data_IF_073762037837
#
_entry.id   IF_073762037837
#
_cell.length_a   1.000
_cell.length_b   1.000
_cell.length_c   1.000
_cell.angle_alpha   90.00
_cell.angle_beta   90.00
_cell.angle_gamma   90.00
#
_symmetry.space_group_name_H-M   'P 1'
#
loop_
_entity.id
_entity.type
_entity.pdbx_description
1 polymer ?
#
# COMPACT_ATOMS: atom_id res chain seq x y z
N UNK A 1 -8.64 25.13 -56.98
CA UNK A 1 -8.08 23.81 -56.35
C UNK A 1 -7.04 24.03 -55.28
N UNK A 2 -7.37 23.90 -53.99
CA UNK A 2 -6.80 24.88 -52.45
C UNK A 2 -7.30 22.97 -51.78
N UNK A 3 -6.16 22.35 -51.92
CA UNK A 3 -5.95 21.63 -50.73
C UNK A 3 -5.85 21.77 -49.93
N UNK A 4 -6.77 21.29 -48.44
CA UNK A 4 -6.80 21.44 -47.09
C UNK A 4 -6.03 20.46 -46.82
N UNK A 5 -4.66 20.98 -45.93
CA UNK A 5 -4.01 19.97 -45.38
C UNK A 5 -4.79 19.65 -44.03
N UNK A 6 -5.05 18.66 -43.62
CA UNK A 6 -5.54 17.88 -42.75
C UNK A 6 -4.23 17.63 -41.26
N UNK A 7 -4.37 19.26 -40.76
CA UNK A 7 -3.60 19.07 -39.55
C UNK A 7 -3.92 17.75 -38.55
N UNK A 8 -3.61 16.76 -38.57
CA UNK A 8 -3.78 15.60 -37.47
C UNK A 8 -3.30 15.86 -36.19
N UNK A 9 -4.15 16.58 -35.43
CA UNK A 9 -3.33 16.40 -33.87
C UNK A 9 -3.79 15.21 -33.65
N UNK A 10 -2.75 14.71 -33.33
CA UNK A 10 -2.73 13.83 -32.61
C UNK A 10 -1.93 13.96 -31.17
N UNK A 11 -3.14 14.21 -29.97
CA UNK A 11 -2.36 13.89 -28.82
C UNK A 11 -0.80 13.56 -28.31
N UNK A 12 0.33 14.60 -28.49
CA UNK A 12 1.64 14.12 -28.48
C UNK A 12 1.56 12.99 -26.72
N UNK A 13 1.69 11.68 -27.35
CA UNK A 13 1.73 10.48 -26.42
C UNK A 13 3.36 10.63 -25.79
N UNK A 14 3.35 11.36 -24.27
CA UNK A 14 4.83 11.59 -23.77
C UNK A 14 5.29 10.48 -23.52
N UNK A 15 6.75 10.22 -23.98
CA UNK A 15 6.95 8.93 -23.76
C UNK A 15 7.36 8.87 -21.84
N UNK A 16 7.25 7.70 -21.52
CA UNK A 16 7.21 6.87 -19.93
C UNK A 16 8.84 7.85 -19.40
N UNK A 17 8.66 8.47 -18.48
CA UNK A 17 9.70 8.92 -18.11
C UNK A 17 10.35 7.63 -16.42
N UNK A 18 11.00 7.04 -17.44
CA UNK A 18 11.59 5.75 -16.31
C UNK A 18 12.06 5.71 -15.18
N UNK A 19 12.85 7.11 -15.28
CA UNK A 19 14.01 7.62 -14.20
C UNK A 19 12.87 8.05 -13.23
N UNK A 20 12.07 8.66 -13.09
CA UNK A 20 11.21 9.33 -11.96
C UNK A 20 10.65 7.66 -12.09
N UNK A 21 10.40 7.01 -12.42
CA UNK A 21 9.02 5.82 -12.30
C UNK A 21 10.33 5.03 -11.11
N UNK A 22 11.31 4.82 -10.94
CA UNK A 22 12.29 3.96 -10.26
C UNK A 22 12.40 4.97 -9.20
N UNK A 23 12.64 6.43 -9.56
CA UNK A 23 12.92 7.03 -8.35
C UNK A 23 12.30 7.09 -7.36
N UNK A 24 10.76 7.42 -7.82
CA UNK A 24 9.04 7.65 -6.69
C UNK A 24 9.19 5.79 -6.14
N UNK A 25 9.25 5.34 -6.97
CA UNK A 25 9.28 3.59 -6.55
C UNK A 25 10.35 3.25 -5.02
N UNK A 26 11.50 3.94 -5.64
CA UNK A 26 12.53 3.57 -4.42
C UNK A 26 12.30 4.44 -3.68
N UNK A 27 11.57 5.85 -3.56
CA UNK A 27 10.97 6.46 -2.64
C UNK A 27 10.17 5.62 -1.41
N UNK A 28 9.14 4.83 -2.15
CA UNK A 28 8.11 4.09 -1.78
C UNK A 28 8.82 3.00 -1.37
N UNK A 29 9.91 2.39 -1.43
CA UNK A 29 10.61 1.34 -0.50
C UNK A 29 11.13 1.65 0.38
N UNK A 30 11.78 2.98 0.46
CA UNK A 30 12.27 3.73 2.25
C UNK A 30 11.01 4.15 2.60
N UNK A 31 9.89 4.53 2.39
CA UNK A 31 8.98 4.85 3.66
C UNK A 31 8.55 3.65 3.69
N UNK A 32 8.46 2.47 3.09
CA UNK A 32 7.59 1.50 3.48
C UNK A 32 8.61 0.61 4.34
N UNK A 33 9.73 0.69 4.40
CA UNK A 33 10.74 -0.15 4.89
C UNK A 33 10.75 0.59 6.52
N UNK A 34 10.40 1.98 6.43
CA UNK A 34 10.38 2.54 7.84
C UNK A 34 9.37 2.48 8.47
N UNK A 35 8.53 2.22 8.18
CA UNK A 35 6.66 1.67 8.48
C UNK A 35 6.32 0.50 8.74
N UNK A 36 7.40 -0.17 8.27
CA UNK A 36 7.63 -1.57 8.28
C UNK A 36 8.49 -2.38 9.73
N UNK A 37 8.93 -1.47 10.07
CA UNK A 37 9.81 -1.70 11.26
C UNK A 37 8.77 -1.66 12.10
N UNK A 38 7.75 -0.69 12.44
CA UNK A 38 6.80 -0.72 13.88
C UNK A 38 6.18 -1.93 13.97
N UNK A 39 5.62 -3.09 12.85
CA UNK A 39 4.95 -4.11 13.49
C UNK A 39 5.86 -5.00 13.73
N UNK A 40 7.46 -5.03 12.90
CA UNK A 40 8.66 -5.99 13.16
C UNK A 40 8.85 -5.89 14.81
N UNK A 41 8.51 -4.77 15.32
CA UNK A 41 9.62 -4.78 16.93
C UNK A 41 8.32 -4.92 17.94
N UNK A 42 7.10 -5.27 17.12
CA UNK A 42 5.99 -5.06 18.40
C UNK A 42 5.79 -6.39 19.62
N UNK A 43 6.93 -7.44 19.45
CA UNK A 43 7.35 -8.72 20.61
C UNK A 43 8.02 -7.45 21.11
N UNK A 44 9.20 -7.26 21.36
CA UNK A 44 9.92 -5.87 21.83
C UNK A 44 9.41 -5.26 22.15
N UNK A 45 8.43 -4.19 21.74
CA UNK A 45 7.10 -3.80 22.61
C UNK A 45 6.72 -4.07 23.65
N UNK A 46 6.16 -5.36 23.70
CA UNK A 46 5.05 -6.27 24.51
C UNK A 46 5.75 -6.06 25.30
N UNK A 47 7.22 -6.99 25.34
CA UNK A 47 8.12 -7.44 26.28
C UNK A 47 8.17 -5.89 27.32
N UNK A 48 8.82 -5.01 26.34
CA UNK A 48 9.44 -3.79 27.30
C UNK A 48 8.43 -3.31 27.82
N UNK A 49 7.19 -3.29 27.62
CA UNK A 49 6.16 -2.15 28.30
C UNK A 49 4.86 -2.97 28.51
N UNK A 50 5.18 -4.60 29.03
CA UNK A 50 4.18 -5.26 29.46
C UNK A 50 3.18 -4.71 28.66
N UNK A 51 3.00 -5.03 27.32
CA UNK A 51 1.60 -4.82 27.07
C UNK A 51 0.84 -5.78 26.45
N UNK A 52 -0.49 -5.85 26.28
CA UNK A 52 -1.36 -7.04 26.08
C UNK A 52 -1.63 -6.99 24.10
N UNK A 53 -2.46 -8.19 23.79
CA UNK A 53 -2.35 -7.84 22.23
C UNK A 53 -3.23 -6.82 21.61
N UNK A 54 -4.27 -6.33 22.94
CA UNK A 54 -5.27 -5.32 22.39
C UNK A 54 -4.14 -4.25 22.45
N UNK A 55 -3.32 -4.10 23.03
CA UNK A 55 -2.53 -2.58 22.98
C UNK A 55 -1.45 -2.78 21.78
N UNK A 56 -1.20 -3.74 21.35
CA UNK A 56 -0.38 -4.04 20.19
C UNK A 56 -1.27 -3.40 19.18
N UNK A 57 -2.42 -4.63 19.16
CA UNK A 57 -3.62 -3.52 18.27
C UNK A 57 -4.09 -2.51 17.94
N UNK A 58 -3.92 -1.44 19.04
CA UNK A 58 -4.09 -0.02 19.42
C UNK A 58 -2.80 0.38 18.52
N UNK A 59 -1.40 0.26 18.58
CA UNK A 59 -0.51 0.46 18.11
C UNK A 59 -0.51 1.00 16.77
N UNK A 60 -1.03 -0.63 16.08
CA UNK A 60 -1.29 -0.57 14.26
C UNK A 60 -2.59 0.49 13.99
N UNK A 61 -3.20 0.29 14.93
CA UNK A 61 -4.64 1.39 14.94
C UNK A 61 -4.52 2.62 14.88
N UNK A 62 -3.55 3.36 15.85
CA UNK A 62 -3.25 4.75 16.09
C UNK A 62 -2.07 4.98 14.52
N UNK A 63 -1.38 4.08 14.26
CA UNK A 63 -0.72 4.26 12.81
C UNK A 63 -1.24 4.26 11.57
N UNK A 64 -2.22 3.64 11.85
CA UNK A 64 -3.02 3.24 10.05
C UNK A 64 -4.35 4.33 10.38
N UNK A 65 -4.75 4.61 10.93
CA UNK A 65 -5.89 5.83 11.43
C UNK A 65 -5.06 6.76 11.34
N UNK A 66 -4.19 7.19 11.54
CA UNK A 66 -3.63 8.73 11.32
C UNK A 66 -2.98 8.50 9.93
N UNK A 67 -2.39 7.87 9.62
CA UNK A 67 -1.86 7.41 7.74
C UNK A 67 -3.69 7.41 6.95
N UNK A 68 -4.38 6.97 7.45
CA UNK A 68 -5.41 6.84 6.30
C UNK A 68 -6.83 7.81 6.15
N UNK A 69 -7.11 8.74 7.18
CA UNK A 69 -8.11 9.55 7.48
C UNK A 69 -7.61 10.87 6.65
N UNK A 70 -6.27 11.05 6.59
CA UNK A 70 -5.95 12.29 5.74
C UNK A 70 -5.83 12.14 4.48
N UNK A 71 -5.74 10.54 4.13
CA UNK A 71 -5.02 10.78 2.36
C UNK A 71 -6.73 11.25 1.46
N UNK A 72 -7.03 10.83 1.72
CA UNK A 72 -8.61 11.78 0.52
C UNK A 72 -8.72 12.78 0.63
N UNK A 73 -8.44 13.73 1.76
CA UNK A 73 -8.39 15.02 1.67
C UNK A 73 -7.38 15.34 1.16
N UNK A 74 -6.14 15.05 1.48
CA UNK A 74 -4.93 15.03 0.53
C UNK A 74 -4.65 14.86 -0.82
N UNK A 75 -4.82 13.85 -0.99
CA UNK A 75 -5.44 13.57 -3.03
C UNK A 75 -5.92 14.54 -3.38
N UNK A 76 -7.33 15.17 -2.81
CA UNK A 76 -8.89 16.25 -2.97
C UNK A 76 -7.83 17.65 -3.14
N UNK A 77 -7.00 17.38 -2.20
CA UNK A 77 -6.10 19.02 -2.30
C UNK A 77 -5.39 19.01 -3.21
N UNK A 78 -4.76 18.44 -3.40
CA UNK A 78 -3.36 18.37 -4.28
C UNK A 78 -3.88 18.16 -5.83
N UNK A 79 -4.95 17.09 -5.99
CA UNK A 79 -5.60 17.48 -7.24
C UNK A 79 -6.08 18.70 -7.76
N UNK A 80 -6.18 20.00 -7.26
CA UNK A 80 -6.51 21.21 -7.28
C UNK A 80 -5.44 21.85 -7.15
N UNK A 81 -4.63 21.61 -5.87
CA UNK A 81 -3.24 22.52 -6.10
C UNK A 81 -2.08 21.70 -5.35
N UNK A 82 -1.14 21.10 -6.58
CA UNK A 82 -0.49 20.07 -6.54
C UNK A 82 0.99 20.76 -5.77
N UNK A 83 1.53 20.16 -4.42
CA UNK A 83 2.43 20.85 -4.00
C UNK A 83 3.80 19.93 -4.34
N UNK A 84 4.56 20.33 -5.05
CA UNK A 84 5.76 19.58 -5.17
C UNK A 84 7.01 19.29 -3.85
N UNK A 85 6.70 20.01 -2.71
CA UNK A 85 7.04 19.93 -1.68
C UNK A 85 6.80 18.65 -0.52
N UNK A 86 5.50 18.30 -0.80
CA UNK A 86 4.31 17.83 -0.46
C UNK A 86 5.07 15.92 0.08
N UNK A 87 5.89 15.29 -0.68
CA UNK A 87 6.02 14.13 -0.52
C UNK A 87 7.54 14.15 0.54
N UNK A 88 8.00 15.02 0.45
CA UNK A 88 9.79 15.47 1.45
C UNK A 88 9.21 15.84 2.61
N UNK A 89 7.77 16.68 2.54
CA UNK A 89 7.04 17.04 4.02
C UNK A 89 6.63 15.83 4.47
N UNK A 90 6.42 14.91 4.33
CA UNK A 90 5.63 13.62 4.31
C UNK A 90 6.70 12.77 4.86
N UNK A 91 8.04 12.36 4.52
CA UNK A 91 8.85 12.05 4.89
C UNK A 91 9.69 11.80 6.07
N UNK A 92 9.43 13.62 6.63
CA UNK A 92 9.71 14.75 7.60
C UNK A 92 9.27 13.85 8.56
N UNK A 93 7.50 13.77 8.42
CA UNK A 93 7.19 13.17 9.64
C UNK A 93 7.49 12.25 9.93
N UNK A 94 7.46 11.11 9.23
CA UNK A 94 8.04 9.89 9.47
C UNK A 94 9.58 9.83 9.93
N UNK A 95 10.83 10.76 9.62
CA UNK A 95 11.22 10.94 10.28
C UNK A 95 11.29 11.26 11.68
N UNK A 96 11.04 12.38 12.02
CA UNK A 96 10.40 12.70 13.64
C UNK A 96 9.34 11.58 14.01
N UNK A 97 8.10 10.98 13.67
CA UNK A 97 7.79 10.04 14.16
C UNK A 97 8.80 8.58 14.55
N UNK A 98 10.18 8.04 13.92
CA UNK A 98 10.95 7.30 14.06
C UNK A 98 11.78 7.73 15.46
N UNK A 99 12.50 9.21 15.03
CA UNK A 99 13.09 9.60 16.37
C UNK A 99 12.66 9.23 17.82
N UNK A 100 11.07 9.83 17.66
CA UNK A 100 10.43 9.82 18.67
C UNK A 100 10.00 8.41 19.35
N UNK A 101 9.88 7.43 18.73
CA UNK A 101 9.37 5.88 18.86
C UNK A 101 11.54 5.09 19.27
N UNK A 102 12.06 5.42 18.42
CA UNK A 102 13.72 5.42 19.45
C UNK A 102 13.66 5.73 20.73
N UNK A 103 13.08 6.70 21.11
CA UNK A 103 13.35 7.26 22.91
C UNK A 103 12.04 7.01 23.86
N UNK A 104 11.23 6.33 23.23
CA UNK A 104 9.74 6.36 23.74
C UNK A 104 9.47 5.84 25.16
N UNK A 105 8.93 5.91 26.06
CA UNK A 105 9.25 5.34 27.32
C UNK A 105 8.01 4.71 28.32
N UNK A 106 6.98 4.66 27.27
CA UNK A 106 5.58 4.21 27.99
C UNK A 106 5.22 4.32 26.28
N UNK A 107 3.67 3.46 26.75
CA UNK A 107 2.70 3.12 25.35
C UNK A 107 2.10 4.32 25.09
N UNK A 108 1.90 5.50 25.65
CA UNK A 108 1.19 6.89 25.04
C UNK A 108 2.34 7.26 24.05
N UNK A 109 3.29 7.20 24.55
CA UNK A 109 4.74 7.98 23.37
C UNK A 109 4.82 6.83 22.52
N UNK A 110 4.92 5.90 22.52
CA UNK A 110 4.62 4.70 21.13
C UNK A 110 3.53 5.26 20.36
N UNK A 111 2.37 5.49 20.90
CA UNK A 111 1.45 5.89 19.95
C UNK A 111 1.14 7.17 19.38
N UNK A 112 1.66 8.39 19.92
CA UNK A 112 2.41 9.71 19.52
C UNK A 112 3.56 9.73 18.68
N UNK A 113 4.49 8.46 18.62
CA UNK A 113 5.35 8.39 17.86
C UNK A 113 4.70 7.90 16.33
N UNK A 114 3.92 6.24 15.96
CA UNK A 114 3.69 5.95 15.20
C UNK A 114 2.00 6.79 14.69
N UNK A 115 1.65 7.19 15.23
CA UNK A 115 0.92 8.88 14.81
C UNK A 115 1.85 9.52 14.14
N UNK A 116 2.98 9.81 14.40
CA UNK A 116 3.53 11.23 13.43
C UNK A 116 4.18 10.68 11.78
N UNK A 117 4.16 9.09 11.95
CA UNK A 117 4.53 8.02 11.19
C UNK A 117 3.59 8.17 10.15
N UNK A 118 2.42 7.91 10.80
CA UNK A 118 1.21 7.69 9.75
C UNK A 118 0.66 8.67 8.85
N UNK A 119 0.68 9.95 9.97
CA UNK A 119 0.75 11.52 8.87
C UNK A 119 1.67 11.58 8.13
N UNK A 120 3.45 10.93 7.95
CA UNK A 120 3.77 11.05 6.48
C UNK A 120 3.38 10.16 5.88
N UNK A 121 2.68 8.96 6.30
CA UNK A 121 1.81 8.48 5.21
C UNK A 121 0.97 8.77 4.60
N UNK A 122 0.20 9.37 4.97
CA UNK A 122 -0.97 9.88 4.71
C UNK A 122 -0.59 11.32 3.76
N UNK A 123 0.28 11.72 3.57
CA UNK A 123 0.65 12.83 2.44
C UNK A 123 1.31 11.61 1.35
N UNK A 124 2.04 10.58 1.86
CA UNK A 124 3.22 10.58 0.91
C UNK A 124 2.43 9.31 -0.57
N UNK A 125 1.66 8.36 0.00
CA UNK A 125 0.69 7.66 -1.02
C UNK A 125 0.02 8.36 -2.22
N UNK A 126 -0.98 9.53 -1.73
CA UNK A 126 -1.70 10.23 -2.71
C UNK A 126 -0.77 10.54 -3.50
N UNK A 127 0.64 11.29 -3.42
CA UNK A 127 0.83 11.91 -4.20
C UNK A 127 1.97 11.32 -4.87
N UNK A 128 2.69 10.42 -4.21
CA UNK A 128 3.44 9.29 -5.31
C UNK A 128 3.05 8.76 -6.33
N UNK A 129 1.36 8.58 -5.98
CA UNK A 129 0.97 7.66 -6.75
C UNK A 129 0.60 8.88 -8.04
N UNK A 130 0.44 10.28 -7.83
CA UNK A 130 -0.26 10.74 -8.86
C UNK A 130 1.59 11.20 -9.35
N UNK A 131 2.36 10.88 -8.93
CA UNK A 131 3.59 11.63 -9.54
C UNK A 131 3.96 10.31 -10.58
N UNK A 132 3.71 9.58 -10.06
CA UNK A 132 3.73 7.75 -10.91
C UNK A 132 3.63 7.68 -12.36
N UNK A 133 1.52 8.33 -12.07
CA UNK A 133 1.08 8.27 -13.23
C UNK A 133 1.16 9.60 -14.13
N UNK A 134 1.74 10.66 -13.64
CA UNK A 134 2.63 11.54 -14.63
C UNK A 134 3.59 10.96 -15.47
N UNK A 135 4.22 10.57 -14.98
CA UNK A 135 5.45 10.07 -15.22
C UNK A 135 5.22 8.40 -16.26
N UNK A 136 3.97 8.14 -15.95
CA UNK A 136 3.49 7.25 -16.98
C UNK A 136 3.34 6.29 -18.51
N UNK A 137 3.90 8.05 -18.99
CA UNK A 137 3.49 7.73 -20.46
C UNK A 137 2.05 7.04 -21.39
N UNK A 138 1.14 7.05 -20.51
CA UNK A 138 0.08 6.21 -20.61
C UNK A 138 -0.42 4.96 -20.16
N UNK A 139 1.36 4.33 -19.72
CA UNK A 139 1.41 3.41 -18.89
C UNK A 139 1.31 3.19 -18.05
N UNK A 140 -0.06 3.33 -17.06
CA UNK A 140 -0.72 3.41 -15.63
C UNK A 140 -0.65 2.16 -14.98
N UNK A 141 -1.42 1.10 -15.22
CA UNK A 141 -0.91 -0.28 -15.12
C UNK A 141 0.47 -0.29 -14.59
N UNK A 142 1.62 -0.23 -15.60
CA UNK A 142 3.18 -0.17 -15.78
C UNK A 142 3.40 0.27 -14.69
N UNK A 143 3.18 1.51 -14.96
CA UNK A 143 3.82 2.71 -13.55
C UNK A 143 3.65 2.41 -12.25
N UNK A 144 1.65 2.31 -11.98
CA UNK A 144 1.62 1.48 -10.87
C UNK A 144 2.38 0.19 -10.27
N UNK A 145 2.36 -0.27 -10.85
CA UNK A 145 2.90 -1.60 -10.71
C UNK A 145 4.35 -1.55 -9.76
N UNK A 146 5.29 -1.10 -10.81
CA UNK A 146 6.73 -0.70 -10.40
C UNK A 146 6.30 0.18 -8.98
N UNK A 147 5.90 1.26 -8.75
CA UNK A 147 5.43 2.05 -7.76
C UNK A 147 4.94 1.05 -6.39
N UNK A 148 4.26 0.50 -6.50
CA UNK A 148 3.79 -0.84 -5.48
C UNK A 148 4.66 -1.58 -5.37
N UNK A 149 5.52 -2.13 -6.20
CA UNK A 149 6.86 -3.42 -5.90
C UNK A 149 7.75 -2.68 -5.17
N UNK A 150 8.23 -1.21 -5.07
CA UNK A 150 8.44 -0.50 -3.89
C UNK A 150 8.50 -0.65 -3.08
N UNK A 151 7.12 -0.06 -2.90
CA UNK A 151 6.77 -0.29 -1.20
C UNK A 151 6.56 -1.76 -0.84
N UNK A 152 5.86 -2.58 -1.40
CA UNK A 152 5.94 -4.28 -0.89
C UNK A 152 7.33 -4.59 -0.74
N UNK A 153 8.69 -4.38 -1.44
CA UNK A 153 9.93 -4.77 -1.20
C UNK A 153 10.13 -3.74 0.46
N UNK A 154 10.33 -2.68 0.27
CA UNK A 154 10.19 -1.93 1.18
C UNK A 154 9.64 -2.57 2.68
N UNK A 155 8.39 -3.07 2.46
CA UNK A 155 7.73 -3.67 3.83
C UNK A 155 8.29 -5.18 4.07
N UNK A 156 8.93 -5.81 2.83
CA UNK A 156 9.33 -6.73 3.38
C UNK A 156 10.83 -6.87 3.83
N UNK A 157 11.50 -5.56 3.57
CA UNK A 157 12.58 -5.93 4.17
C UNK A 157 12.97 -5.24 6.06
N UNK A 158 11.35 -4.56 6.02
CA UNK A 158 11.37 -4.24 7.60
C UNK A 158 11.61 -5.63 8.57
N UNK A 159 11.25 -6.84 8.73
CA UNK A 159 11.63 -7.64 9.63
C UNK A 159 12.82 -8.29 9.70
N UNK A 160 13.18 -7.93 8.39
CA UNK A 160 14.68 -8.73 8.17
C UNK A 160 15.63 -7.25 9.13
N UNK A 161 15.43 -6.07 8.72
CA UNK A 161 16.10 -5.12 9.22
C UNK A 161 16.16 -5.19 10.56
N UNK A 162 14.61 -5.49 11.54
CA UNK A 162 14.21 -5.36 12.71
C UNK A 162 15.26 -6.80 13.19
N UNK A 163 15.11 -8.12 12.95
CA UNK A 163 15.68 -8.97 13.31
C UNK A 163 17.34 -8.52 13.72
N UNK A 164 18.00 -8.10 12.16
CA UNK A 164 19.57 -8.57 12.48
C UNK A 164 20.25 -7.11 12.53
N UNK A 165 19.22 -5.88 13.50
CA UNK A 165 19.89 -4.27 14.01
C UNK A 165 18.67 -4.11 15.19
N UNK A 166 17.93 -4.36 15.12
CA UNK A 166 16.82 -3.85 16.44
C UNK A 166 17.01 -5.08 17.50
N UNK A 167 16.18 -6.27 17.71
CA UNK A 167 16.49 -7.05 18.10
C UNK A 167 17.87 -7.58 19.00
N UNK A 168 18.85 -7.41 18.14
CA UNK A 168 19.77 -7.46 19.07
C UNK A 168 20.52 -6.45 19.94
N UNK A 169 20.65 -5.52 19.62
CA UNK A 169 20.48 -3.97 20.26
C UNK A 169 19.83 -3.04 20.77
N UNK A 170 18.15 -3.16 20.79
CA UNK A 170 17.14 -2.78 21.33
C UNK A 170 16.38 -1.49 20.60
N UNK A 171 15.88 -0.63 21.54
CA UNK A 171 14.69 -0.05 20.94
C UNK A 171 15.67 1.26 20.34
N UNK A 172 16.79 2.08 21.08
CA UNK A 172 17.66 2.85 20.73
C UNK A 172 17.74 2.77 19.30
N UNK A 173 17.97 1.68 18.51
CA UNK A 173 18.56 1.60 17.66
C UNK A 173 17.71 2.03 15.99
N UNK A 174 16.78 2.10 16.46
CA UNK A 174 15.51 2.23 15.61
C UNK A 174 15.93 3.63 15.60
N UNK A 175 16.74 4.97 15.79
CA UNK A 175 17.48 6.62 15.23
C UNK A 175 18.82 5.86 14.12
N UNK A 176 19.10 5.09 13.58
CA UNK A 176 19.56 4.82 12.29
C UNK A 176 19.01 4.78 11.74
N UNK A 177 17.69 4.29 11.51
CA UNK A 177 16.73 4.28 10.73
C UNK A 177 16.37 5.90 10.02
N UNK A 178 16.87 6.68 10.49
CA UNK A 178 16.86 8.19 10.68
C UNK A 178 17.88 8.08 9.12
N UNK A 179 18.57 7.85 9.05
CA UNK A 179 19.35 7.99 8.52
C UNK A 179 18.55 7.48 6.25
N UNK A 180 18.10 6.63 6.85
CA UNK A 180 17.63 6.18 5.37
C UNK A 180 16.05 7.24 5.09
N UNK A 181 15.73 7.91 6.36
CA UNK A 181 14.62 8.59 5.95
C UNK A 181 15.57 10.09 5.76
N UNK A 182 16.17 10.39 5.76
CA UNK A 182 17.05 11.97 5.12
C UNK A 182 17.70 11.46 3.92
N UNK A 183 18.07 10.18 3.73
CA UNK A 183 17.94 9.82 2.14
C UNK A 183 17.12 9.48 1.16
N UNK A 184 15.65 10.00 1.74
CA UNK A 184 14.28 9.35 1.32
C UNK A 184 13.90 11.07 1.11
N UNK A 185 14.11 11.90 1.87
CA UNK A 185 14.00 13.28 1.92
C UNK A 185 14.77 13.97 0.94
N UNK A 186 15.89 13.78 0.33
CA UNK A 186 16.86 14.15 -0.44
C UNK A 186 15.64 13.77 -1.91
N UNK A 187 16.20 12.44 -2.20
CA UNK A 187 15.59 11.76 -3.16
C UNK A 187 14.46 12.15 -3.70
N UNK A 188 12.80 12.88 -2.96
CA UNK A 188 11.66 13.01 -2.73
C UNK A 188 11.87 14.70 -3.21
N UNK A 189 12.91 15.25 -3.15
CA UNK A 189 12.87 16.67 -2.97
C UNK A 189 13.71 16.91 -4.92
N UNK A 190 14.39 15.96 -5.26
CA UNK A 190 14.63 15.70 -6.84
C UNK A 190 13.46 15.39 -7.50
N UNK A 191 12.46 14.44 -7.05
CA UNK A 191 10.98 14.04 -7.88
C UNK A 191 11.07 15.27 -7.74
N UNK A 192 10.17 16.10 -6.75
CA UNK A 192 9.44 17.40 -6.49
C UNK A 192 10.11 18.04 -7.07
N UNK A 193 11.65 18.16 -7.36
CA UNK A 193 12.10 19.32 -9.02
C UNK A 193 11.45 19.23 -9.85
N UNK A 194 11.78 18.31 -10.69
CA UNK A 194 10.46 17.30 -11.86
C UNK A 194 9.19 17.38 -12.22
N UNK A 195 8.78 17.09 -10.58
CA UNK A 195 7.16 17.16 -10.46
C UNK A 195 6.62 18.84 -10.83
N UNK A 196 7.32 19.84 -10.49
CA UNK A 196 7.21 21.19 -10.43
C UNK A 196 7.33 21.58 -11.99
N UNK A 197 8.19 21.17 -12.65
CA UNK A 197 8.52 21.74 -13.41
C UNK A 197 7.55 21.03 -14.86
N UNK A 198 7.38 20.12 -14.81
CA UNK A 198 6.53 19.36 -15.12
C UNK A 198 4.99 19.97 -15.17
N UNK A 199 4.33 20.12 -13.91
CA UNK A 199 3.29 21.04 -13.80
C UNK A 199 3.02 22.70 -14.43
N UNK A 200 4.43 22.98 -14.32
CA UNK A 200 4.73 24.21 -14.82
C UNK A 200 4.58 24.11 -16.84
N UNK A 201 5.39 23.07 -17.51
CA UNK A 201 5.26 22.92 -18.61
C UNK A 201 3.87 22.67 -19.39
N UNK A 202 2.95 21.38 -18.49
CA UNK A 202 1.62 21.72 -18.55
C UNK A 202 0.68 22.41 -19.16
N UNK A 203 0.98 23.58 -17.90
CA UNK A 203 0.66 24.73 -17.76
C UNK A 203 0.58 25.74 -19.04
N UNK A 204 1.58 26.17 -19.46
CA UNK A 204 2.56 26.86 -20.29
C UNK A 204 1.42 26.14 -21.96
N UNK A 205 1.72 24.86 -22.24
CA UNK A 205 0.81 24.01 -23.15
C UNK A 205 -0.44 24.07 -23.33
N UNK A 206 -1.00 24.28 -22.27
CA UNK A 206 -2.34 24.86 -21.68
C UNK A 206 -3.08 25.56 -22.27
N UNK A 207 -1.70 26.93 -21.64
CA UNK A 207 -1.94 28.19 -22.29
C UNK A 207 -1.55 28.80 -23.80
N UNK A 208 -0.70 27.94 -24.42
CA UNK A 208 -0.74 28.09 -25.90
C UNK A 208 -1.58 27.57 -26.74
N UNK A 209 -2.40 26.91 -26.42
CA UNK A 209 -2.91 25.69 -27.12
C UNK A 209 -4.20 26.52 -27.14
N UNK A 210 -5.29 27.44 -25.99
CA UNK A 210 -5.87 28.40 -26.35
C UNK A 210 -7.10 27.19 -26.48
N UNK A 211 -7.03 25.76 -25.40
CA UNK A 211 -8.06 24.97 -24.97
C UNK A 211 -8.45 25.60 -23.65
N UNK A 212 -9.26 26.49 -23.45
CA UNK A 212 -9.74 26.85 -22.47
C UNK A 212 -11.19 25.75 -22.44
N UNK A 213 -10.99 24.49 -21.12
CA UNK A 213 -11.95 23.94 -20.83
C UNK A 213 -12.00 22.31 -21.43
N UNK A 214 -11.22 21.76 -21.80
CA UNK A 214 -11.39 20.46 -22.74
C UNK A 214 -10.67 19.78 -22.19
N UNK A 215 -11.37 19.22 -20.54
CA UNK A 215 -10.74 18.05 -20.45
C UNK A 215 -11.32 17.08 -21.11
N UNK A 216 -10.61 16.32 -21.70
CA UNK A 216 -10.71 15.37 -23.38
C UNK A 216 -11.02 14.21 -22.59
N UNK A 217 -11.68 13.69 -21.58
CA UNK A 217 -11.93 12.48 -21.11
C UNK A 217 -13.22 12.21 -21.64
N UNK A 218 -13.00 11.78 -23.10
CA UNK A 218 -14.23 10.60 -23.95
C UNK A 218 -14.23 9.91 -23.16
N UNK A 219 -15.45 9.48 -22.40
CA UNK A 219 -15.61 8.34 -21.62
C UNK A 219 -15.85 6.96 -22.13
N UNK A 220 -14.93 6.46 -22.40
CA UNK A 220 -15.12 5.34 -23.51
C UNK A 220 -16.00 3.85 -22.79
N UNK A 221 -16.67 4.12 -21.49
CA UNK A 221 -17.29 3.51 -21.11
C UNK A 221 -18.53 4.74 -20.06
N UNK A 222 -19.45 4.67 -20.50
CA UNK A 222 -20.66 5.32 -19.64
C UNK A 222 -21.29 4.30 -19.01
N UNK A 223 -20.83 3.79 -18.12
CA UNK A 223 -21.29 2.67 -17.51
C UNK A 223 -22.66 3.81 -16.53
N UNK A 224 -23.69 3.24 -15.56
CA UNK A 224 -24.71 3.78 -14.97
C UNK A 224 -24.09 4.47 -13.98
N UNK A 225 -24.49 5.26 -13.14
CA UNK A 225 -24.11 5.95 -11.75
C UNK A 225 -24.00 5.07 -11.02
N UNK A 226 -25.33 3.90 -10.91
CA UNK A 226 -25.46 2.73 -9.89
C UNK A 226 -24.80 1.90 -10.27
N UNK A 227 -24.43 1.69 -11.38
CA UNK A 227 -23.36 0.21 -11.48
C UNK A 227 -21.78 0.80 -11.46
N UNK A 228 -21.34 2.22 -11.49
CA UNK A 228 -20.25 2.67 -11.12
C UNK A 228 -19.95 2.64 -9.27
N UNK A 229 -21.12 3.28 -8.29
CA UNK A 229 -21.07 2.95 -7.39
C UNK A 229 -21.19 1.43 -7.01
N UNK A 230 -21.88 0.90 -6.94
CA UNK A 230 -22.03 -0.65 -7.19
C UNK A 230 -20.74 -1.59 -7.23
N UNK A 231 -19.97 -0.80 -8.19
CA UNK A 231 -18.63 -1.29 -9.01
C UNK A 231 -17.70 -1.46 -7.45
N UNK A 232 -17.26 0.50 -6.83
CA UNK A 232 -16.58 0.83 -5.93
C UNK A 232 -16.78 -0.05 -4.99
N UNK A 233 -18.07 -0.05 -4.65
CA UNK A 233 -18.58 -0.56 -2.78
C UNK A 233 -17.67 -2.01 -3.09
N UNK A 234 -18.35 -3.26 -4.29
CA UNK A 234 -17.68 -4.43 -4.05
C UNK A 234 -15.93 -4.85 -4.31
N UNK A 235 -15.22 -3.13 -4.68
CA UNK A 235 -14.38 -3.50 -4.75
C UNK A 235 -13.45 -2.99 -3.34
N UNK A 236 -14.18 -2.37 -2.39
CA UNK A 236 -13.97 -1.94 -1.38
C UNK A 236 -14.39 -2.88 -0.22
N UNK A 237 -15.62 -4.33 -0.36
CA UNK A 237 -15.68 -5.27 0.22
C UNK A 237 -14.52 -6.41 -0.02
N UNK A 238 -14.03 -6.36 -1.13
CA UNK A 238 -12.68 -7.01 -1.53
C UNK A 238 -11.40 -6.58 -0.99
N UNK A 239 -11.35 -5.07 -0.53
CA UNK A 239 -10.39 -4.34 -0.21
C UNK A 239 -9.56 -5.39 1.66
N UNK A 240 -11.31 -4.74 1.97
CA UNK A 240 -11.82 -5.30 3.47
C UNK A 240 -11.38 -6.73 3.88
N UNK A 241 -11.74 -7.47 2.74
CA UNK A 241 -11.17 -8.91 3.30
C UNK A 241 -9.69 -9.08 3.11
N UNK A 242 -9.25 -8.92 2.21
CA UNK A 242 -7.86 -8.80 1.77
C UNK A 242 -7.20 -8.25 2.86
N UNK A 243 -7.47 -6.79 3.07
CA UNK A 243 -6.27 -6.08 4.24
C UNK A 243 -6.77 -6.57 5.85
N UNK A 244 -7.93 -6.93 6.10
CA UNK A 244 -7.56 -8.36 7.47
C UNK A 244 -6.99 -9.12 7.59
N UNK A 245 -6.86 -10.18 6.61
CA UNK A 245 -6.17 -10.97 6.33
C UNK A 245 -4.81 -10.46 6.20
N UNK A 246 -4.05 -9.45 5.58
CA UNK A 246 -3.07 -9.19 5.44
C UNK A 246 -2.15 -8.43 6.88
N UNK A 247 -3.34 -8.08 7.65
CA UNK A 247 -3.04 -7.58 8.94
C UNK A 247 -2.77 -8.74 10.21
N UNK A 248 -3.64 -9.73 9.86
CA UNK A 248 -3.35 -11.17 10.52
C UNK A 248 -2.08 -11.26 10.26
N UNK A 249 -1.30 -11.50 9.74
CA UNK A 249 -0.14 -11.82 8.65
C UNK A 249 1.12 -10.72 9.66
N UNK A 250 0.75 -9.70 8.86
CA UNK A 250 1.76 -8.38 9.28
C UNK A 250 1.72 -8.37 10.87
N UNK A 251 0.98 -8.19 11.48
CA UNK A 251 1.02 -7.54 12.84
C UNK A 251 0.58 -9.17 13.69
N UNK A 252 0.65 -10.22 13.18
CA UNK A 252 0.41 -11.39 14.35
C UNK A 252 0.87 -12.24 14.54
N UNK A 253 1.53 -12.74 13.21
CA UNK A 253 2.37 -14.03 12.25
C UNK A 253 3.33 -14.34 13.36
N UNK A 254 4.33 -13.69 13.50
CA UNK A 254 5.48 -13.54 14.49
C UNK A 254 4.98 -14.17 15.89
N UNK A 255 3.62 -13.49 16.24
CA UNK A 255 3.29 -14.37 17.98
C UNK A 255 2.53 -15.89 17.65
N UNK A 256 1.87 -16.24 15.89
CA UNK A 256 1.38 -16.94 15.65
C UNK A 256 2.59 -18.41 15.92
N UNK A 257 3.79 -17.43 14.88
CA UNK A 257 4.47 -18.89 15.27
C UNK A 257 5.34 -19.19 16.10
N UNK A 258 5.62 -18.07 17.10
CA UNK A 258 6.23 -18.44 18.68
C UNK A 258 5.12 -18.97 19.21
N UNK A 259 4.13 -18.88 19.70
CA UNK A 259 3.31 -19.47 20.43
C UNK A 259 2.89 -20.71 19.80
N UNK A 260 2.59 -21.15 18.39
CA UNK A 260 2.38 -22.79 18.36
C UNK A 260 3.70 -23.49 17.69
N UNK A 261 4.30 -22.61 17.75
CA UNK A 261 5.76 -23.61 17.39
C UNK A 261 7.16 -23.45 18.20
N UNK A 262 6.87 -22.79 19.14
CA UNK A 262 8.23 -22.34 19.84
C UNK A 262 9.11 -21.79 19.90
N UNK A 263 9.04 -20.88 18.15
CA UNK A 263 10.02 -20.21 17.56
C UNK A 263 10.68 -18.89 18.55
N UNK A 264 12.03 -19.00 18.45
CA UNK A 264 12.43 -17.55 18.71
C UNK A 264 11.83 -16.19 17.89
N UNK A 265 12.12 -15.33 18.61
CA UNK A 265 11.68 -13.83 17.70
C UNK A 265 12.27 -13.52 16.48
N UNK A 266 13.41 -14.28 16.37
CA UNK A 266 14.25 -13.22 15.38
C UNK A 266 14.02 -14.68 14.43
N UNK A 267 13.97 -16.16 14.93
CA UNK A 267 13.48 -16.96 13.68
C UNK A 267 12.08 -16.31 12.60
N UNK A 268 10.99 -16.08 13.58
CA UNK A 268 9.83 -15.55 13.30
C UNK A 268 9.40 -14.59 12.39
N UNK A 269 10.73 -13.74 12.19
CA UNK A 269 11.10 -12.63 11.43
C UNK A 269 11.55 -12.85 10.11
N UNK A 270 12.14 -13.80 10.36
CA UNK A 270 12.48 -14.39 8.80
C UNK A 270 11.20 -14.86 8.30
N UNK A 271 10.40 -15.28 8.54
CA UNK A 271 9.36 -16.24 8.06
C UNK A 271 8.33 -15.25 7.84
N UNK A 272 8.69 -14.16 8.28
CA UNK A 272 7.76 -12.84 8.30
C UNK A 272 8.24 -12.09 7.10
N UNK A 273 9.25 -11.97 7.17
CA UNK A 273 10.49 -11.84 6.03
C UNK A 273 9.57 -12.64 4.56
N UNK A 274 10.22 -13.29 4.46
CA UNK A 274 9.71 -14.25 3.56
C UNK A 274 8.45 -14.36 2.76
N UNK A 275 7.11 -14.17 3.87
CA UNK A 275 5.87 -13.82 3.24
C UNK A 275 5.91 -12.74 2.67
N UNK A 276 6.40 -11.57 3.20
CA UNK A 276 6.22 -10.22 2.38
C UNK A 276 7.12 -10.18 1.13
N UNK A 277 8.34 -11.08 1.10
CA UNK A 277 9.11 -11.11 0.04
C UNK A 277 8.09 -11.77 -1.20
N UNK A 278 7.31 -12.61 -0.63
CA UNK A 278 6.41 -13.04 -1.88
C UNK A 278 5.21 -12.14 -2.54
N UNK A 279 5.20 -11.29 -1.02
CA UNK A 279 4.10 -10.23 -1.46
C UNK A 279 4.42 -9.62 -2.34
N UNK A 280 5.95 -9.10 -2.16
CA UNK A 280 6.53 -8.13 -3.52
C UNK A 280 6.31 -8.52 -4.78
N UNK A 281 6.72 -10.10 -4.58
CA UNK A 281 7.16 -10.65 -5.87
C UNK A 281 5.35 -10.92 -6.83
N UNK A 282 4.37 -11.77 -6.15
CA UNK A 282 3.25 -11.04 -6.59
C UNK A 282 2.83 -10.06 -7.13
N UNK A 283 3.13 -8.79 -6.17
CA UNK A 283 2.42 -7.78 -6.80
C UNK A 283 3.20 -7.50 -8.18
N UNK A 284 4.60 -7.60 -8.31
CA UNK A 284 5.18 -7.66 -10.09
C UNK A 284 4.05 -8.80 -10.58
N UNK A 285 3.84 -9.51 -10.94
CA UNK A 285 3.06 -10.68 -11.42
C UNK A 285 1.50 -10.17 -11.48
N UNK A 286 1.15 -9.35 -11.03
CA UNK A 286 -0.23 -8.87 -11.21
C UNK A 286 -0.63 -7.50 -12.01
N UNK A 287 0.11 -7.06 -12.19
CA UNK A 287 -0.07 -5.98 -12.90
C UNK A 287 0.01 -6.05 -14.50
N UNK A 288 1.12 -7.09 -14.93
CA UNK A 288 1.03 -7.52 -16.12
C UNK A 288 0.01 -8.51 -16.97
N UNK A 289 -0.14 -9.68 -15.62
CA UNK A 289 -1.32 -10.76 -15.63
C UNK A 289 -2.33 -9.73 -16.00
N UNK A 290 -3.11 -8.86 -14.84
CA UNK A 290 -4.21 -8.40 -15.08
C UNK A 290 -4.13 -7.13 -16.74
N UNK A 291 -2.98 -6.83 -17.10
CA UNK A 291 -3.27 -6.55 -18.58
C UNK A 291 -3.42 -7.24 -19.82
N UNK A 292 -3.29 -8.25 -19.66
CA UNK A 292 -2.86 -9.68 -20.68
C UNK A 292 -4.33 -10.19 -20.49
N UNK A 293 -4.88 -11.11 -19.12
CA UNK A 293 -5.51 -11.41 -19.09
C UNK A 293 -7.27 -11.36 -18.49
N UNK A 294 -7.43 -9.75 -17.97
CA UNK A 294 -8.50 -8.78 -17.73
C UNK A 294 -8.20 -8.70 -15.66
N UNK A 295 -8.76 -7.32 -16.11
CA UNK A 295 -8.69 -7.15 -14.01
C UNK A 295 -9.40 -7.86 -13.29
N UNK A 296 -10.53 -8.37 -13.61
CA UNK A 296 -11.45 -9.08 -13.10
C UNK A 296 -11.35 -10.29 -12.56
N UNK A 297 -10.44 -10.96 -13.42
CA UNK A 297 -10.23 -12.27 -13.38
C UNK A 297 -8.97 -12.60 -12.44
N UNK A 298 -7.90 -11.13 -12.41
CA UNK A 298 -7.07 -11.36 -11.63
C UNK A 298 -7.17 -11.29 -9.93
N UNK A 299 -8.07 -9.94 -10.16
CA UNK A 299 -8.89 -9.84 -8.88
C UNK A 299 -9.50 -11.04 -8.27
N UNK A 300 -10.02 -12.24 -9.11
CA UNK A 300 -10.86 -13.21 -8.50
C UNK A 300 -10.12 -13.81 -8.10
N UNK A 301 -8.57 -14.49 -8.72
CA UNK A 301 -8.06 -15.48 -8.81
C UNK A 301 -6.83 -14.71 -6.99
N UNK A 302 -6.81 -13.49 -7.19
CA UNK A 302 -5.96 -13.03 -6.53
C UNK A 302 -6.35 -13.06 -4.73
N UNK A 303 -8.09 -13.10 -4.54
CA UNK A 303 -8.86 -13.13 -3.26
C UNK A 303 -9.37 -14.70 -2.95
N UNK A 304 -10.36 -15.05 -4.22
CA UNK A 304 -10.84 -16.21 -3.50
C UNK A 304 -9.87 -17.08 -4.15
N UNK A 305 -9.00 -17.11 -5.04
CA UNK A 305 -7.78 -17.99 -5.36
C UNK A 305 -7.17 -18.53 -4.48
N UNK A 306 -6.36 -17.78 -3.25
CA UNK A 306 -6.15 -17.71 -2.02
C UNK A 306 -6.66 -18.74 -0.89
N UNK A 307 -7.77 -18.63 -0.50
CA UNK A 307 -8.47 -19.27 0.26
C UNK A 307 -8.31 -20.78 0.76
N UNK A 308 -8.61 -22.05 -0.60
CA UNK A 308 -7.23 -23.02 0.02
C UNK A 308 -6.02 -23.55 0.61
N UNK A 309 -5.67 -22.41 0.57
CA UNK A 309 -4.52 -21.94 0.80
C UNK A 309 -4.50 -21.53 2.15
N UNK A 310 -5.18 -20.43 2.85
CA UNK A 310 -5.59 -19.97 4.05
C UNK A 310 -6.38 -20.88 5.19
N UNK A 311 -6.87 -21.81 4.29
CA UNK A 311 -7.95 -22.26 5.18
C UNK A 311 -7.01 -23.77 5.85
N UNK A 312 -6.37 -24.06 5.04
CA UNK A 312 -5.37 -24.79 5.27
C UNK A 312 -4.19 -24.68 6.45
N UNK A 313 -3.70 -23.07 6.39
CA UNK A 313 -2.67 -22.44 7.09
C UNK A 313 -2.64 -22.99 8.35
N UNK A 314 -3.86 -23.16 8.97
CA UNK A 314 -3.81 -23.17 10.75
C UNK A 314 -3.77 -24.34 11.10
N UNK A 315 -3.91 -25.19 10.23
CA UNK A 315 -4.12 -26.89 10.22
C UNK A 315 -2.56 -27.67 10.27
N UNK A 316 -2.00 -27.17 9.99
CA UNK A 316 -0.56 -27.93 9.37
C UNK A 316 0.61 -27.34 10.33
N UNK A 317 2.08 -27.97 10.23
CA UNK A 317 2.96 -28.10 10.87
C UNK A 317 3.72 -26.72 10.16
N UNK A 318 4.58 -26.42 10.77
CA UNK A 318 5.90 -25.29 10.70
C UNK A 318 6.40 -25.27 9.10
N UNK A 319 6.69 -26.36 8.63
CA UNK A 319 7.58 -26.34 7.20
C UNK A 319 6.31 -25.78 5.80
N UNK A 320 5.28 -26.83 6.44
CA UNK A 320 4.32 -26.16 5.48
C UNK A 320 3.76 -25.39 5.70
N UNK A 321 3.25 -24.63 7.42
CA UNK A 321 3.01 -22.99 6.65
C UNK A 321 3.79 -21.90 6.80
N UNK A 322 4.61 -21.65 6.48
CA UNK A 322 5.64 -21.15 5.64
C UNK A 322 5.18 -21.55 4.16
N UNK A 323 5.51 -22.64 3.72
CA UNK A 323 5.18 -22.61 2.01
C UNK A 323 4.16 -22.26 1.92
N UNK A 324 2.79 -22.81 2.79
CA UNK A 324 1.91 -22.28 2.28
C UNK A 324 1.46 -20.15 2.57
N UNK A 325 2.11 -19.54 3.79
CA UNK A 325 2.56 -17.98 3.66
C UNK A 325 2.89 -17.34 2.28
N UNK A 326 4.11 -18.52 2.12
CA UNK A 326 4.77 -17.80 1.04
C UNK A 326 3.74 -17.70 -0.75
N UNK A 327 3.18 -18.79 -0.69
CA UNK A 327 2.02 -18.73 -2.10
C UNK A 327 0.78 -17.97 -1.33
N UNK A 328 0.16 -17.57 -0.43
CA UNK A 328 -0.88 -17.00 0.04
C UNK A 328 0.04 -15.44 -0.13
N UNK A 329 0.94 -15.50 -0.08
CA UNK A 329 1.49 -14.01 -0.37
C UNK A 329 1.71 -13.43 -1.81
N UNK A 330 2.30 -14.40 -2.05
CA UNK A 330 2.13 -14.42 -3.92
C UNK A 330 0.73 -14.24 -4.38
N UNK A 331 -0.20 -14.67 -4.25
CA UNK A 331 -1.23 -15.31 -4.82
C UNK A 331 -2.30 -13.57 -4.32
N UNK A 332 -2.03 -13.19 -3.29
CA UNK A 332 -2.89 -12.22 -2.36
C UNK A 332 -2.40 -10.80 -3.17
N UNK A 333 -1.51 -10.75 -3.12
CA UNK A 333 -1.13 -9.12 -3.32
C UNK A 333 -1.04 -8.78 -4.81
N UNK A 334 -1.49 -9.91 -5.95
CA UNK A 334 -1.47 -9.59 -7.32
C UNK A 334 -2.95 -8.49 -7.56
N UNK A 335 -3.79 -8.54 -6.59
CA UNK A 335 -5.10 -8.09 -7.04
C UNK A 335 -4.97 -6.20 -6.84
N UNK A 336 -4.14 -5.46 -6.52
CA UNK A 336 -3.93 -4.56 -5.38
C UNK A 336 -4.05 -3.24 -6.55
N UNK A 337 -3.22 -3.65 -7.09
CA UNK A 337 -2.78 -2.79 -8.42
C UNK A 337 -3.98 -2.91 -9.81
N UNK A 338 -4.49 -4.48 -10.20
CA UNK A 338 -5.34 -4.20 -10.53
C UNK A 338 -6.83 -3.66 -9.85
N UNK A 339 -7.13 -3.25 -8.85
CA UNK A 339 -8.20 -3.03 -8.14
C UNK A 339 -8.32 -1.43 -8.49
N UNK A 340 -7.12 -1.11 -8.29
CA UNK A 340 -6.41 0.81 -8.28
C UNK A 340 -7.47 1.22 -9.98
N UNK A 341 -5.95 0.30 -10.81
CA UNK A 341 -6.45 1.08 -11.97
C UNK A 341 -7.84 0.46 -12.37
N UNK A 342 -8.69 -0.59 -12.19
CA UNK A 342 -9.99 -0.45 -11.89
C UNK A 342 -10.78 0.32 -12.05
N UNK A 343 -10.65 0.76 -10.51
CA UNK A 343 -11.51 1.66 -9.82
C UNK A 343 -11.51 2.97 -10.61
N UNK A 344 -9.64 3.54 -10.89
CA UNK A 344 -9.67 4.86 -11.13
C UNK A 344 -10.10 4.85 -13.30
N UNK A 345 -10.54 3.44 -13.68
CA UNK A 345 -10.85 3.69 -14.85
C UNK A 345 -12.28 4.05 -14.78
N UNK A 346 -13.33 3.59 -13.68
CA UNK A 346 -14.55 4.01 -13.22
C UNK A 346 -14.69 4.90 -13.46
N UNK A 347 -13.43 6.03 -12.64
CA UNK A 347 -13.76 7.39 -12.22
C UNK A 347 -12.81 8.28 -13.10
N UNK A 348 -13.00 8.23 -14.19
CA UNK A 348 -11.72 9.08 -14.97
C UNK A 348 -11.56 10.80 -14.36
N UNK A 349 -10.44 11.10 -14.69
CA UNK A 349 -10.07 12.39 -14.13
C UNK A 349 -9.80 12.92 -12.45
N UNK A 350 -10.29 11.61 -11.30
CA UNK A 350 -9.91 11.97 -9.90
C UNK A 350 -9.16 10.80 -9.76
N UNK A 351 -8.19 10.66 -10.42
CA UNK A 351 -7.25 9.43 -9.97
C UNK A 351 -6.71 9.43 -8.40
N UNK A 352 -6.48 11.10 -7.38
CA UNK A 352 -5.49 11.27 -6.57
C UNK A 352 -6.90 11.19 -5.67
N UNK A 353 -8.27 11.54 -5.64
CA UNK A 353 -9.00 11.34 -4.53
C UNK A 353 -9.63 9.33 -4.73
N UNK A 354 -9.65 8.80 -6.07
CA UNK A 354 -9.30 7.72 -6.15
C UNK A 354 -8.36 6.55 -4.81
N UNK A 355 -7.33 7.21 -5.50
CA UNK A 355 -6.08 6.46 -5.05
C UNK A 355 -6.20 6.91 -3.23
N UNK A 356 -6.42 8.12 -2.55
CA UNK A 356 -6.52 8.20 -1.60
C UNK A 356 -7.85 7.84 -1.01
N UNK A 357 -8.60 7.37 -1.63
CA UNK A 357 -10.29 6.81 -1.16
C UNK A 357 -9.35 5.16 -0.65
N UNK A 358 -9.26 4.10 -1.58
CA UNK A 358 -8.66 2.85 -1.27
C UNK A 358 -7.17 3.24 -0.91
N UNK A 359 -6.48 3.59 -0.81
CA UNK A 359 -5.23 3.10 0.28
C UNK A 359 -5.87 3.99 1.25
N UNK A 360 -6.82 4.65 1.74
CA UNK A 360 -7.52 5.12 2.99
C UNK A 360 -8.09 4.14 3.55
N UNK A 361 -8.82 3.80 2.79
CA UNK A 361 -10.00 2.70 3.38
C UNK A 361 -8.82 1.36 3.82
N UNK A 362 -8.06 1.26 2.90
CA UNK A 362 -6.79 -0.33 2.88
C UNK A 362 -6.40 0.25 4.43
N UNK A 363 -5.82 1.40 4.60
CA UNK A 363 -5.06 1.24 6.06
C UNK A 363 -6.38 1.68 7.05
N UNK A 364 -7.18 1.84 7.13
CA UNK A 364 -8.11 2.33 8.06
C UNK A 364 -8.97 0.54 8.45
N UNK A 365 -9.13 0.04 7.44
CA UNK A 365 -9.40 -1.03 7.71
C UNK A 365 -8.38 -2.14 8.53
N UNK A 366 -7.04 -1.90 8.31
CA UNK A 366 -6.29 -2.88 8.52
C UNK A 366 -6.03 -2.37 10.06
N UNK A 367 -6.00 -0.83 10.89
CA UNK A 367 -5.91 -0.85 11.86
C UNK A 367 -7.48 -0.91 12.43
N UNK A 368 -8.41 -1.12 12.12
CA UNK A 368 -9.15 -1.44 12.85
C UNK A 368 -9.10 -3.01 12.62
N UNK A 369 -9.00 -3.63 11.92
CA UNK A 369 -9.19 -5.02 11.64
C UNK A 369 -7.70 -5.41 12.48
N UNK A 370 -6.54 -4.88 13.16
CA UNK A 370 -5.83 -4.68 14.07
C UNK A 370 -6.08 -5.22 15.45
N UNK A 371 -6.74 -3.66 15.78
CA UNK A 371 -6.75 -3.30 17.42
C UNK A 371 -8.06 -4.17 17.43
N UNK A 372 -9.45 -5.16 16.44
CA UNK A 372 -10.20 -5.99 16.93
C UNK A 372 -9.43 -7.35 16.77
N UNK A 373 -8.68 -7.65 15.91
CA UNK A 373 -7.53 -8.53 15.52
C UNK A 373 -7.09 -9.67 17.46
N UNK A 374 -6.61 -8.62 17.79
CA UNK A 374 -5.72 -7.91 19.06
C UNK A 374 -6.72 -8.65 20.72
N UNK A 375 -7.86 -7.68 20.25
CA UNK A 375 -8.61 -8.17 21.04
C UNK A 375 -9.36 -9.22 21.48
N UNK A 376 -9.31 -9.85 20.28
CA UNK A 376 -10.35 -11.36 20.04
C UNK A 376 -9.08 -12.42 20.52
N UNK A 377 -7.42 -12.07 20.02
CA UNK A 377 -6.33 -12.84 20.80
C UNK A 377 -6.47 -12.86 22.02
N UNK A 378 -6.42 -11.64 22.72
CA UNK A 378 -6.20 -11.63 24.58
C UNK A 378 -7.76 -12.60 24.60
N UNK A 379 -8.71 -12.55 24.77
CA UNK A 379 -9.91 -13.46 25.12
C UNK A 379 -10.25 -14.60 24.57
N UNK A 380 -9.25 -15.24 23.31
CA UNK A 380 -9.21 -16.69 22.96
C UNK A 380 -8.05 -16.90 22.93
N UNK A 381 -7.18 -16.81 21.44
CA UNK A 381 -5.79 -17.17 21.58
C UNK A 381 -5.67 -16.92 19.95
N UNK A 382 -4.38 -16.48 19.98
CA UNK A 382 -3.72 -16.55 18.51
C UNK A 382 -3.75 -17.25 17.54
N UNK A 383 -3.77 -18.78 17.94
CA UNK A 383 -4.03 -19.86 16.73
C UNK A 383 -5.89 -19.72 16.11
N UNK A 384 -6.96 -19.22 16.96
CA UNK A 384 -8.48 -18.76 16.93
C UNK A 384 -8.09 -17.80 15.82
N UNK A 385 -7.22 -16.87 15.97
CA UNK A 385 -7.44 -15.46 15.10
C UNK A 385 -7.27 -15.86 13.88
N UNK A 386 -6.19 -16.75 13.49
CA UNK A 386 -5.74 -17.28 12.34
C UNK A 386 -6.93 -18.02 11.74
N UNK A 387 -7.29 -19.03 12.93
CA UNK A 387 -8.75 -20.28 11.69
C UNK A 387 -9.70 -18.89 11.48
N UNK A 388 -10.31 -18.11 12.56
CA UNK A 388 -11.23 -17.30 11.79
C UNK A 388 -10.85 -16.24 10.28
N UNK A 389 -9.09 -15.51 10.03
CA UNK A 389 -9.30 -14.85 9.57
C UNK A 389 -9.04 -15.75 7.93
N UNK A 390 -9.09 -16.95 8.35
CA UNK A 390 -8.72 -18.15 7.36
C UNK A 390 -9.88 -18.09 5.87
N UNK A 391 -11.29 -17.67 6.65
CA UNK A 391 -12.39 -17.88 5.93
C UNK A 391 -12.45 -16.20 5.17
N UNK A 392 -11.57 -14.82 5.61
CA UNK A 392 -11.74 -13.85 4.74
C UNK A 392 -11.59 -14.01 3.26
N UNK A 393 -10.81 -14.88 3.06
CA UNK A 393 -10.52 -14.82 1.29
C UNK A 393 -12.07 -15.39 0.24
N UNK A 394 -12.76 -16.23 1.15
CA UNK A 394 -14.16 -16.72 0.41
C UNK A 394 -14.90 -15.60 0.35
N UNK A 395 -15.09 -14.52 0.69
CA UNK A 395 -15.47 -13.17 0.23
C UNK A 395 -15.49 -12.51 -1.10
N UNK A 396 -13.92 -13.10 -1.56
CA UNK A 396 -13.81 -12.71 -2.93
C UNK A 396 -14.64 -13.90 -4.04
N UNK A 397 -15.58 -14.51 -3.87
CA UNK A 397 -16.74 -14.59 -4.73
C UNK A 397 -17.75 -13.48 -5.14
N UNK A 398 -17.81 -12.64 -4.27
CA UNK A 398 -18.52 -11.53 -4.76
C UNK A 398 -17.88 -10.73 -5.99
N UNK A 399 -17.04 -11.11 -6.44
CA UNK A 399 -15.74 -10.01 -7.51
C UNK A 399 -16.98 -10.55 -9.20
N UNK A 400 -17.16 -12.19 -8.94
CA UNK A 400 -18.40 -12.26 -9.98
C UNK A 400 -19.34 -11.54 -10.19
N UNK A 401 -19.70 -10.58 -9.68
CA UNK A 401 -20.86 -9.28 -9.93
C UNK A 401 -20.01 -8.28 -10.34
N UNK A 402 -18.98 -8.06 -10.27
CA UNK A 402 -18.43 -6.93 -11.02
C UNK A 402 -18.62 -6.99 -12.79
N UNK A 403 -18.67 -5.70 -13.14
CA UNK A 403 -19.09 -5.45 -14.50
C UNK A 403 -17.15 -5.94 -15.66
N UNK A 404 -17.22 -6.48 -16.42
CA UNK A 404 -16.19 -6.83 -17.10
C UNK A 404 -15.99 -5.18 -18.10
N UNK A 405 -15.09 -4.57 -17.55
CA UNK A 405 -14.46 -2.90 -17.95
C UNK A 405 -13.34 -3.98 -19.01
N UNK A 406 -13.29 -3.91 -20.32
CA UNK A 406 -12.25 -4.30 -21.07
C UNK A 406 -11.11 -2.77 -21.13
N UNK A 407 -10.39 -3.64 -20.42
CA UNK A 407 -9.03 -2.70 -20.13
C UNK A 407 -8.57 -2.22 -22.12
N UNK A 408 -7.87 -1.15 -22.36
CA UNK A 408 -7.08 -0.72 -24.15
C UNK A 408 -5.97 -2.00 -24.05
#
# INVERSE_FOLDING_TARGET
MKTAASSSTHPMVRSTVYSILFAISFGHFINDLLQAVIPSIYPMLKENFSLNFTQIGLITLAFQLSASILQPFVGRYTDKRPNPKSLAIGMGFTLIGLVSLSIASNFLFVLLSVCLVGIGSSVFHPEASRVAQLASGGKKGLAQSIFQVGGNAGSAIGPLMAALIIMPHGQAYIQWFCLIALVGILLLSIVGKWYKENIQEREKLRLSSGLEGQNSTNPTYVLSRGKVIGSIVLLLVLIFSKYIYMTSMTSYFTFYLIGKFGLSVQESQFYLFAFLAAVAVGTILGGPLGDRYGRKLIIWISILGAAPFTLALPHVGLTLTVILAIIIGVIISSAFSAILVYATDLVPGKVGMIAGLFFGFAFGIAGLGSAFLGWLADHTSIEYVFQICAYLPLIGVVTWFLPNVKGR
#
